data_IF_239376069672
#
_entry.id   IF_239376069672
#
_cell.length_a   1.000
_cell.length_b   1.000
_cell.length_c   1.000
_cell.angle_alpha   90.00
_cell.angle_beta   90.00
_cell.angle_gamma   90.00
#
_symmetry.space_group_name_H-M   'P 1'
#
loop_
_entity.id
_entity.type
_entity.pdbx_description
1 polymer ?
#
# COMPACT_ATOMS: atom_id res chain seq x y z
N UNK A 1 -38.66 2.91 -21.61
CA UNK A 1 -38.31 2.96 -23.03
C UNK A 1 -36.51 3.83 -22.93
N UNK A 2 -35.38 3.41 -22.71
CA UNK A 2 -34.19 4.19 -22.59
C UNK A 2 -34.11 5.24 -21.48
N UNK A 3 -33.24 4.58 -20.56
CA UNK A 3 -32.05 5.40 -20.11
C UNK A 3 -30.54 4.27 -19.90
N UNK A 4 -30.20 4.26 -21.74
CA UNK A 4 -28.62 4.05 -21.47
C UNK A 4 -27.71 2.88 -20.67
N UNK A 5 -27.17 2.01 -21.45
CA UNK A 5 -26.54 1.85 -21.44
C UNK A 5 -24.87 2.53 -20.39
N UNK A 6 -24.59 1.84 -19.44
CA UNK A 6 -23.50 1.96 -18.69
C UNK A 6 -22.77 0.31 -18.39
N UNK A 7 -22.61 -0.66 -19.18
CA UNK A 7 -21.75 -1.24 -19.43
C UNK A 7 -20.73 -0.78 -20.29
N UNK A 8 -19.71 -0.30 -19.74
CA UNK A 8 -18.28 -0.50 -20.13
C UNK A 8 -17.29 0.66 -19.11
N UNK A 9 -16.63 0.10 -18.18
CA UNK A 9 -15.22 0.50 -18.15
C UNK A 9 -14.31 -0.77 -17.15
N UNK A 10 -13.78 -1.41 -18.38
CA UNK A 10 -12.42 -2.31 -17.58
C UNK A 10 -11.75 -1.41 -16.56
N UNK A 11 -11.61 -1.33 -15.93
CA UNK A 11 -10.28 -0.54 -14.73
C UNK A 11 -9.28 -1.48 -14.95
N UNK A 12 -8.66 -1.07 -15.75
CA UNK A 12 -7.01 -1.94 -15.59
C UNK A 12 -6.72 -2.17 -14.12
N UNK A 13 -6.04 -3.20 -13.77
CA UNK A 13 -5.07 -3.61 -12.52
C UNK A 13 -4.50 -2.35 -12.69
N UNK A 14 -4.28 -1.12 -11.13
CA UNK A 14 -3.54 0.15 -10.93
C UNK A 14 -2.03 -1.07 -11.09
N UNK A 15 -1.61 -0.11 -11.82
CA UNK A 15 -0.26 -0.72 -12.05
C UNK A 15 0.56 -0.53 -10.51
N UNK A 16 1.39 -1.96 -10.77
CA UNK A 16 2.43 -2.00 -9.53
C UNK A 16 2.98 -0.52 -9.10
N UNK A 17 2.71 0.04 -8.21
CA UNK A 17 3.35 1.26 -7.55
C UNK A 17 4.57 1.24 -7.02
N UNK A 18 5.58 1.24 -7.84
CA UNK A 18 6.70 1.48 -7.79
C UNK A 18 6.84 2.97 -6.35
N UNK A 19 7.80 2.45 -5.47
CA UNK A 19 7.81 3.35 -4.55
C UNK A 19 8.59 4.39 -5.07
N UNK A 20 7.46 5.71 -5.10
CA UNK A 20 7.80 6.82 -5.88
C UNK A 20 8.79 7.66 -4.63
N UNK A 21 10.14 7.58 -5.13
CA UNK A 21 10.81 8.20 -4.09
C UNK A 21 10.29 9.78 -3.14
N UNK A 22 10.12 9.57 -1.68
CA UNK A 22 9.44 10.71 -1.20
C UNK A 22 10.30 12.40 -1.34
N UNK A 23 10.47 13.09 -1.94
CA UNK A 23 10.87 14.24 -1.73
C UNK A 23 11.10 14.92 -0.42
N UNK A 24 12.13 14.83 -0.22
CA UNK A 24 12.58 15.27 1.30
C UNK A 24 11.73 16.66 1.57
N UNK A 25 10.91 16.77 2.12
CA UNK A 25 10.15 18.00 2.95
C UNK A 25 11.23 18.57 4.25
N UNK A 26 12.13 19.21 4.35
CA UNK A 26 12.38 19.32 5.58
C UNK A 26 11.50 19.09 6.78
N UNK A 27 12.05 17.85 7.78
CA UNK A 27 11.01 17.72 8.41
C UNK A 27 12.24 17.48 9.70
N UNK A 28 11.49 17.41 11.03
CA UNK A 28 12.63 17.41 12.74
C UNK A 28 13.94 16.61 12.03
N UNK A 29 14.77 16.97 12.59
CA UNK A 29 16.00 15.66 12.57
C UNK A 29 15.34 14.31 13.04
N UNK A 30 15.02 14.12 12.09
CA UNK A 30 14.33 11.95 12.43
C UNK A 30 15.95 11.31 12.90
N UNK A 31 15.82 10.62 14.13
CA UNK A 31 16.48 9.91 14.59
C UNK A 31 16.85 8.70 13.40
N UNK A 32 17.71 9.13 12.14
CA UNK A 32 17.62 7.69 11.22
C UNK A 32 18.26 6.12 11.66
N UNK A 33 17.37 5.79 11.81
CA UNK A 33 18.27 4.50 11.99
C UNK A 33 19.57 3.89 11.33
N UNK A 34 20.16 3.71 11.29
CA UNK A 34 21.19 3.05 10.16
C UNK A 34 20.58 1.86 9.43
N UNK A 35 20.50 2.45 8.41
CA UNK A 35 19.83 1.32 7.56
C UNK A 35 21.03 0.03 7.60
N UNK A 36 20.74 -1.27 8.02
CA UNK A 36 21.89 -2.45 7.74
C UNK A 36 21.38 -3.29 7.00
N UNK A 37 21.81 -3.42 5.71
CA UNK A 37 20.90 -4.38 4.09
C UNK A 37 21.66 -5.71 5.22
N UNK A 38 20.93 -6.44 5.66
CA UNK A 38 21.59 -8.31 5.77
C UNK A 38 21.29 -9.18 4.58
N UNK A 39 22.40 -9.71 4.07
CA UNK A 39 22.28 -10.73 2.87
C UNK A 39 21.38 -11.82 3.46
N UNK A 40 20.26 -11.45 2.37
CA UNK A 40 18.97 -12.93 2.25
C UNK A 40 17.78 -12.47 3.25
N UNK A 41 17.90 -11.11 3.73
CA UNK A 41 16.52 -11.14 4.38
C UNK A 41 15.49 -10.60 4.00
N UNK A 42 15.67 -9.77 3.04
CA UNK A 42 14.00 -9.67 2.03
C UNK A 42 13.60 -10.36 1.78
N UNK A 43 13.61 -11.81 0.79
CA UNK A 43 13.23 -12.82 0.73
C UNK A 43 12.48 -13.85 1.95
N UNK A 44 13.65 -13.73 2.35
CA UNK A 44 12.95 -14.53 3.62
C UNK A 44 12.16 -13.86 4.84
N UNK A 45 12.02 -12.15 4.95
CA UNK A 45 10.36 -11.94 5.35
C UNK A 45 9.69 -11.75 4.87
N UNK A 46 9.54 -11.60 3.52
CA UNK A 46 8.59 -11.30 2.51
C UNK A 46 7.83 -12.91 2.48
N UNK A 47 8.74 -13.76 2.63
CA UNK A 47 8.15 -14.74 3.05
C UNK A 47 6.99 -15.17 3.96
N UNK A 48 7.88 -14.81 5.10
CA UNK A 48 7.25 -14.80 6.45
C UNK A 48 5.85 -14.10 6.52
N UNK A 49 5.91 -12.82 5.97
CA UNK A 49 4.62 -11.93 5.04
C UNK A 49 3.57 -12.72 4.78
N UNK A 50 3.68 -13.26 3.94
CA UNK A 50 3.19 -14.13 2.75
C UNK A 50 2.36 -15.15 3.51
N UNK A 51 3.08 -15.48 4.37
CA UNK A 51 2.34 -16.89 4.85
C UNK A 51 0.84 -16.18 6.69
N UNK A 52 1.83 -14.71 6.76
CA UNK A 52 0.50 -14.46 7.57
C UNK A 52 -0.36 -13.56 7.16
N UNK A 53 -0.50 -13.41 6.08
CA UNK A 53 -1.31 -12.44 5.10
C UNK A 53 -2.39 -12.92 3.95
N UNK A 54 -2.76 -14.22 4.43
CA UNK A 54 -3.54 -14.98 3.85
C UNK A 54 -4.52 -13.74 3.15
N UNK A 55 -4.34 -13.42 1.47
CA UNK A 55 -5.12 -11.54 1.38
C UNK A 55 -6.69 -12.37 0.89
N UNK A 56 -6.88 -13.78 1.13
CA UNK A 56 -8.54 -14.42 1.08
C UNK A 56 -9.27 -14.02 2.17
N UNK A 57 -8.30 -14.22 3.45
CA UNK A 57 -8.84 -14.24 4.54
C UNK A 57 -8.98 -13.18 5.37
N UNK A 58 -8.94 -11.58 5.11
CA UNK A 58 -8.61 -10.84 5.57
C UNK A 58 -10.31 -10.29 5.60
N UNK A 59 -10.39 -9.68 6.69
CA UNK A 59 -11.85 -9.10 6.60
C UNK A 59 -11.04 -7.34 7.02
N UNK A 60 -11.55 -7.03 6.09
CA UNK A 60 -10.90 -5.65 6.14
C UNK A 60 -12.38 -4.95 7.05
N UNK A 61 -12.27 -4.56 8.21
CA UNK A 61 -12.29 -3.77 9.29
C UNK A 61 -12.36 -2.11 8.97
N UNK A 62 -12.56 -1.45 8.23
CA UNK A 62 -12.69 0.02 7.87
C UNK A 62 -13.12 0.92 9.33
N UNK A 63 -12.34 1.46 9.85
CA UNK A 63 -12.57 2.22 10.99
C UNK A 63 -12.77 3.44 10.13
N UNK A 64 -13.43 4.13 11.47
CA UNK A 64 -13.73 5.47 10.86
C UNK A 64 -12.56 6.06 10.46
N UNK A 65 -12.75 7.01 9.27
CA UNK A 65 -11.53 7.59 9.03
C UNK A 65 -12.07 8.59 9.46
N UNK A 66 -11.55 9.68 10.10
CA UNK A 66 -11.80 10.93 10.98
C UNK A 66 -11.47 11.87 9.93
N UNK A 67 -12.59 12.67 9.40
CA UNK A 67 -11.88 13.70 9.05
C UNK A 67 -10.77 14.38 9.11
N UNK A 68 -9.95 14.95 7.82
CA UNK A 68 -8.28 15.94 8.06
C UNK A 68 -9.27 17.67 8.69
N UNK A 69 -8.69 17.84 9.18
CA UNK A 69 -9.39 18.82 9.61
C UNK A 69 -9.08 20.13 8.70
N UNK A 70 -10.55 21.13 7.82
CA UNK A 70 -10.30 21.87 6.86
C UNK A 70 -9.85 23.01 7.69
#
# INVERSE_FOLDING_TARGET
>A
MYTKLIMSTTQKPDSQKNPTPVTQTETKPRREIPLISVPNDRDMIAAEMAELFDEDRVSHQHGSSEPEAD
#
